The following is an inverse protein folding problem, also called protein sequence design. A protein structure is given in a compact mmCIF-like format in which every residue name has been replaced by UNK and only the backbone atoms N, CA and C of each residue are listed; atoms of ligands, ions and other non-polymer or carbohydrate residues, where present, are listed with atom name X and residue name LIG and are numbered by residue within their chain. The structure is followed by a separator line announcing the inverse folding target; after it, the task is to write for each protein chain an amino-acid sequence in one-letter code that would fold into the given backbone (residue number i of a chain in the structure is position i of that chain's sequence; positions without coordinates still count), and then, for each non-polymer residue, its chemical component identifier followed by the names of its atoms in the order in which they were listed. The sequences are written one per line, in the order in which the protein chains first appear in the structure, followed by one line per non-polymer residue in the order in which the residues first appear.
data_IF_533582042222
#
_entry.id   IF_533582042222
#
_cell.length_a   1.000
_cell.length_b   1.000
_cell.length_c   1.000
_cell.angle_alpha   90.00
_cell.angle_beta   90.00
_cell.angle_gamma   90.00
#
_symmetry.space_group_name_H-M   'P 1'
#
loop_
_entity.id
_entity.type
_entity.pdbx_description
1 polymer ?
#
# COMPACT_ATOMS: atom_id res chain seq x y z
N UNK A 1 29.50 44.38 40.79
CA UNK A 1 29.77 43.69 39.82
C UNK A 1 29.60 42.80 39.76
N UNK A 2 28.91 41.94 41.23
CA UNK A 2 28.55 40.52 41.84
C UNK A 2 27.26 40.33 41.09
N UNK A 3 25.84 41.35 41.31
CA UNK A 3 25.20 41.48 40.43
C UNK A 3 25.17 41.29 39.06
N UNK A 4 26.34 42.04 38.57
CA UNK A 4 25.70 41.75 36.89
C UNK A 4 26.21 40.52 36.65
N UNK A 5 27.32 39.54 37.34
CA UNK A 5 27.52 37.98 37.00
C UNK A 5 26.34 37.27 37.22
N UNK A 6 26.03 37.67 38.15
CA UNK A 6 23.95 36.33 38.97
C UNK A 6 23.28 36.41 37.51
N UNK A 7 23.03 37.74 36.85
CA UNK A 7 22.00 38.04 35.77
C UNK A 7 22.62 37.19 34.69
N UNK A 8 24.21 37.17 34.43
CA UNK A 8 24.26 36.79 33.48
C UNK A 8 24.14 34.86 33.16
N UNK A 9 24.44 34.85 34.72
CA UNK A 9 24.46 33.07 34.49
C UNK A 9 22.91 32.87 34.68
N UNK A 10 22.00 33.59 35.15
CA UNK A 10 20.83 33.12 35.24
C UNK A 10 19.98 32.92 33.90
N UNK A 11 20.42 33.71 32.90
CA UNK A 11 19.96 33.90 31.43
C UNK A 11 20.60 32.31 30.78
N UNK A 12 21.66 32.06 31.08
CA UNK A 12 22.76 30.63 30.31
C UNK A 12 21.73 29.23 31.01
N UNK A 13 20.60 29.75 31.79
CA UNK A 13 19.66 28.29 31.88
C UNK A 13 18.35 28.06 31.65
N UNK A 14 17.95 29.23 30.99
CA UNK A 14 16.42 29.64 30.61
C UNK A 14 16.70 28.79 29.33
N UNK A 15 16.48 27.39 29.00
CA UNK A 15 16.51 26.67 27.93
C UNK A 15 15.12 26.45 27.35
N UNK A 16 14.76 27.35 26.24
CA UNK A 16 13.11 26.97 25.70
C UNK A 16 12.99 25.91 25.93
N UNK A 17 11.83 25.44 26.38
CA UNK A 17 11.00 23.93 26.33
C UNK A 17 10.59 24.31 25.16
N UNK A 18 11.27 24.06 23.89
CA UNK A 18 9.84 23.17 22.74
C UNK A 18 9.04 22.24 23.44
N UNK A 19 7.98 22.61 23.52
CA UNK A 19 6.73 21.56 23.61
C UNK A 19 6.23 21.50 22.33
N UNK A 20 6.67 20.14 21.57
CA UNK A 20 5.99 19.46 20.63
C UNK A 20 4.36 19.23 21.02
N UNK A 21 4.16 19.74 20.36
CA UNK A 21 2.48 19.36 20.22
C UNK A 21 2.36 17.68 19.59
N UNK A 22 2.35 16.98 20.94
CA UNK A 22 1.93 15.42 20.56
C UNK A 22 0.77 16.04 19.49
N UNK A 23 0.77 14.92 17.94
CA UNK A 23 0.10 15.06 17.46
C UNK A 23 -0.79 13.82 17.46
N UNK A 24 -2.44 14.00 18.10
CA UNK A 24 -3.50 13.31 18.32
C UNK A 24 -4.21 13.14 17.20
N UNK A 25 -4.14 12.08 16.38
CA UNK A 25 -4.89 11.70 15.20
C UNK A 25 -6.08 11.65 15.48
N UNK A 26 -7.00 12.75 14.95
CA UNK A 26 -9.04 12.33 14.94
C UNK A 26 -9.42 10.89 14.99
N UNK A 27 -10.15 10.72 15.39
CA UNK A 27 -10.70 8.95 15.79
C UNK A 27 -11.33 8.87 14.14
N UNK A 28 -10.96 8.02 13.76
CA UNK A 28 -11.48 7.62 12.21
C UNK A 28 -13.60 7.80 12.31
N UNK A 29 -13.84 8.45 11.46
CA UNK A 29 -15.29 8.54 11.15
C UNK A 29 -15.87 6.72 11.13
N UNK A 30 -17.22 6.92 11.53
CA UNK A 30 -17.68 5.40 11.27
C UNK A 30 -18.53 5.80 10.25
N UNK A 31 -18.16 4.60 9.79
CA UNK A 31 -18.56 4.37 8.25
C UNK A 31 -19.51 2.94 8.32
N UNK A 32 -20.95 3.29 7.56
CA UNK A 32 -21.76 2.03 7.60
C UNK A 32 -21.48 1.39 6.30
N UNK A 33 -20.84 0.50 6.27
CA UNK A 33 -20.42 -0.41 5.26
C UNK A 33 -21.64 -1.07 4.35
N UNK A 34 -21.37 -1.31 2.99
CA UNK A 34 -22.57 -2.72 2.62
C UNK A 34 -22.21 -3.85 3.42
N UNK A 35 -20.74 -4.28 3.99
CA UNK A 35 -20.12 -5.61 3.87
C UNK A 35 -20.26 -5.33 5.32
N UNK A 36 -20.82 -4.54 7.06
CA UNK A 36 -20.81 -4.63 7.91
C UNK A 36 -22.05 -5.64 8.49
N UNK A 37 -21.31 -6.08 9.74
CA UNK A 37 -22.48 -7.10 9.83
C UNK A 37 -22.16 -8.36 9.88
N UNK A 38 -23.46 -9.14 10.02
CA UNK A 38 -22.94 -10.86 10.20
C UNK A 38 -23.64 -11.26 8.77
N UNK A 39 -24.04 -10.49 8.27
CA UNK A 39 -25.43 -10.56 7.08
C UNK A 39 -24.55 -9.22 5.91
N UNK A 40 -23.76 -8.74 5.93
CA UNK A 40 -22.68 -8.16 5.60
C UNK A 40 -22.33 -8.39 3.69
N UNK A 41 -22.27 -7.92 2.59
CA UNK A 41 -21.86 -8.80 1.68
C UNK A 41 -20.88 -7.38 0.65
N UNK A 42 -19.90 -7.93 -0.04
CA UNK A 42 -18.87 -7.08 -0.63
C UNK A 42 -19.94 -6.55 -1.94
N UNK A 43 -19.47 -5.08 -2.07
CA UNK A 43 -19.99 -4.09 -3.54
C UNK A 43 -19.39 -4.90 -4.48
N UNK A 44 -19.15 -5.93 -5.50
CA UNK A 44 -18.46 -6.53 -6.64
C UNK A 44 -18.26 -5.03 -7.65
N UNK A 45 -18.98 -3.87 -7.75
CA UNK A 45 -18.77 -2.78 -8.77
C UNK A 45 -17.87 -1.84 -7.77
N UNK A 46 -17.69 -1.70 -6.31
CA UNK A 46 -16.71 -1.06 -5.49
C UNK A 46 -15.32 -1.55 -5.67
N UNK A 47 -15.18 -2.88 -5.83
CA UNK A 47 -13.93 -3.85 -5.34
C UNK A 47 -13.41 -3.38 -6.95
N UNK A 48 -14.40 -3.66 -8.44
CA UNK A 48 -13.87 -3.26 -9.42
C UNK A 48 -13.07 -1.43 -9.97
N UNK A 49 -14.42 -0.68 -9.24
CA UNK A 49 -13.44 0.64 -9.65
C UNK A 49 -12.11 0.93 -8.63
N UNK A 50 -12.38 0.30 -7.34
CA UNK A 50 -10.97 0.50 -6.29
C UNK A 50 -9.92 -0.63 -6.98
N UNK A 51 -9.80 -1.23 -7.62
CA UNK A 51 -9.48 -2.35 -8.48
C UNK A 51 -8.10 -1.54 -9.46
N UNK A 52 -8.75 -0.61 -10.54
CA UNK A 52 -8.83 0.80 -11.08
C UNK A 52 -7.46 1.55 -10.31
N UNK A 53 -8.24 2.12 -8.76
CA UNK A 53 -7.28 3.41 -7.89
C UNK A 53 -5.72 2.23 -7.83
N UNK A 54 -5.93 0.89 -7.42
CA UNK A 54 -5.03 0.13 -7.09
C UNK A 54 -3.97 0.56 -8.19
N UNK A 55 -4.61 0.14 -9.03
CA UNK A 55 -3.32 0.02 -10.81
C UNK A 55 -3.02 1.58 -10.99
N UNK A 56 -3.75 2.72 -11.23
CA UNK A 56 -2.75 3.90 -11.26
C UNK A 56 -2.79 4.63 -10.12
N UNK A 57 -2.86 4.76 -8.72
CA UNK A 57 -1.98 5.23 -7.60
C UNK A 57 -1.50 4.51 -6.99
N UNK A 58 -1.93 3.20 -6.22
CA UNK A 58 -0.98 2.69 -5.55
C UNK A 58 0.45 1.79 -5.54
N UNK A 59 -0.07 0.75 -6.99
CA UNK A 59 0.84 -0.44 -7.38
C UNK A 59 2.24 0.48 -8.14
N UNK A 60 2.61 1.12 -8.24
CA UNK A 60 3.89 1.81 -7.89
C UNK A 60 4.62 2.04 -6.81
N UNK A 61 4.42 1.92 -5.56
CA UNK A 61 4.65 1.48 -4.60
C UNK A 61 5.04 1.06 -3.87
N UNK A 62 3.67 0.13 -3.81
CA UNK A 62 3.07 -0.63 -2.74
C UNK A 62 2.62 -2.14 -3.61
N UNK A 63 3.17 -3.44 -3.17
CA UNK A 63 3.17 -4.67 -3.70
C UNK A 63 1.51 -5.37 -3.21
N UNK A 64 0.96 -6.07 -3.96
CA UNK A 64 0.02 -7.47 -3.94
C UNK A 64 0.40 -8.82 -4.09
N UNK A 65 1.67 -8.95 -3.36
CA UNK A 65 2.33 -10.21 -3.84
C UNK A 65 1.32 -11.45 -3.31
N UNK A 66 0.03 -11.59 -2.91
CA UNK A 66 -0.71 -12.67 -2.06
C UNK A 66 -1.89 -12.87 -3.24
N UNK A 67 -2.39 -12.21 -3.86
CA UNK A 67 -3.21 -11.89 -4.54
C UNK A 67 -3.28 -12.32 -6.31
N UNK A 68 -3.57 -13.54 -6.76
CA UNK A 68 -3.53 -13.63 -8.52
C UNK A 68 -4.44 -13.08 -9.47
N UNK A 69 -4.09 -13.15 -10.50
CA UNK A 69 -4.99 -12.33 -11.33
C UNK A 69 -6.10 -12.96 -11.59
N UNK A 70 -6.40 -13.59 -11.63
CA UNK A 70 -7.40 -15.16 -11.60
C UNK A 70 -8.36 -15.12 -10.56
N UNK A 71 -7.93 -13.97 -8.91
CA UNK A 71 -8.94 -13.53 -8.30
C UNK A 71 -9.73 -12.86 -8.63
N UNK A 72 -9.72 -12.25 -9.47
CA UNK A 72 -10.40 -10.96 -10.11
C UNK A 72 -11.87 -11.21 -10.73
N UNK A 73 -11.68 -12.78 -10.82
CA UNK A 73 -13.13 -13.19 -11.25
C UNK A 73 -13.88 -13.62 -9.81
N UNK A 74 -13.50 -13.42 -8.75
CA UNK A 74 -14.37 -13.67 -7.61
C UNK A 74 -14.99 -12.38 -7.30
N UNK A 75 -14.59 -11.18 -7.78
CA UNK A 75 -14.90 -10.04 -7.77
C UNK A 75 -15.66 -9.41 -8.71
N UNK A 76 -15.95 -10.18 -9.69
CA UNK A 76 -17.01 -9.61 -10.91
C UNK A 76 -15.99 -9.63 -12.32
N UNK A 77 -14.91 -9.86 -12.49
CA UNK A 77 -14.35 -9.53 -13.73
C UNK A 77 -14.46 -10.77 -14.29
N UNK A 78 -14.80 -10.67 -15.89
CA UNK A 78 -14.32 -11.68 -17.33
C UNK A 78 -13.77 -12.48 -17.01
N UNK A 79 -13.30 -13.49 -17.65
CA UNK A 79 -12.19 -14.42 -18.17
C UNK A 79 -11.52 -13.49 -19.31
N UNK A 80 -11.80 -12.90 -20.27
CA UNK A 80 -11.26 -12.48 -20.97
C UNK A 80 -10.43 -10.67 -20.45
N UNK A 81 -11.36 -9.54 -19.79
CA UNK A 81 -10.94 -9.14 -18.75
C UNK A 81 -9.65 -9.48 -18.10
N UNK A 82 -9.89 -10.36 -17.13
CA UNK A 82 -8.84 -11.32 -16.50
C UNK A 82 -7.39 -11.65 -17.62
N UNK A 83 -7.67 -11.99 -18.43
CA UNK A 83 -6.58 -12.29 -19.78
C UNK A 83 -6.08 -11.06 -20.14
N UNK A 84 -7.27 -9.85 -20.28
CA UNK A 84 -6.63 -8.44 -20.59
C UNK A 84 -5.58 -8.07 -20.11
N UNK A 85 -6.23 -7.91 -18.48
CA UNK A 85 -5.59 -7.54 -17.07
C UNK A 85 -4.04 -7.82 -17.18
N UNK A 86 -3.91 -9.08 -17.14
CA UNK A 86 -2.89 -10.01 -17.03
C UNK A 86 -1.67 -9.86 -17.92
N UNK A 87 -2.20 -9.81 -19.04
CA UNK A 87 -1.19 -9.24 -20.32
C UNK A 87 -0.73 -7.51 -20.10
N UNK A 88 -1.47 -6.93 -19.85
CA UNK A 88 -0.70 -5.82 -19.45
C UNK A 88 0.75 -5.42 -18.28
N UNK A 89 0.73 -6.74 -17.88
CA UNK A 89 2.33 -6.80 -16.84
C UNK A 89 3.02 -7.49 -17.30
N UNK A 90 4.20 -7.14 -17.44
CA UNK A 90 5.67 -7.88 -17.68
C UNK A 90 6.00 -8.65 -16.42
N UNK A 91 5.62 -10.24 -16.98
CA UNK A 91 6.36 -11.12 -15.90
C UNK A 91 7.86 -11.76 -16.10
N UNK A 92 8.50 -11.75 -15.01
CA UNK A 92 9.74 -12.38 -14.83
C UNK A 92 9.52 -13.72 -14.62
N UNK A 93 10.51 -14.83 -15.95
CA UNK A 93 9.96 -15.96 -16.48
C UNK A 93 11.57 -16.75 -16.61
N UNK A 94 11.60 -17.77 -16.23
CA UNK A 94 12.74 -18.71 -16.76
C UNK A 94 13.77 -19.71 -15.84
N UNK A 95 14.40 -20.14 -15.41
CA UNK A 95 15.42 -19.45 -17.07
C UNK A 95 15.33 -20.17 -18.57
N UNK A 96 15.31 -20.12 -19.94
CA UNK A 96 15.39 -20.40 -20.78
C UNK A 96 16.18 -21.50 -21.41
N UNK A 97 16.45 -22.44 -22.49
CA UNK A 97 17.28 -23.23 -22.53
C UNK A 97 18.69 -22.44 -22.59
N UNK A 98 18.99 -21.68 -22.79
CA UNK A 98 19.87 -20.78 -22.53
C UNK A 98 20.92 -20.52 -21.32
N UNK A 99 19.54 -20.91 -20.35
CA UNK A 99 20.33 -20.78 -18.69
C UNK A 99 19.45 -19.13 -18.09
N UNK A 100 19.04 -18.36 -18.84
CA UNK A 100 18.43 -16.92 -18.65
C UNK A 100 17.00 -16.61 -18.64
N UNK A 101 17.11 -15.68 -17.94
CA UNK A 101 16.00 -15.27 -17.35
C UNK A 101 15.06 -14.55 -18.39
N UNK A 102 13.72 -14.03 -18.56
CA UNK A 102 13.36 -13.58 -19.86
C UNK A 102 11.45 -13.06 -18.72
N UNK A 103 11.20 -11.62 -19.78
CA UNK A 103 9.94 -11.12 -19.35
C UNK A 103 9.04 -11.41 -20.68
N UNK A 104 7.60 -12.21 -19.89
CA UNK A 104 6.73 -11.99 -21.06
C UNK A 104 5.39 -11.39 -20.55
N UNK A 105 4.25 -11.39 -21.44
CA UNK A 105 3.15 -10.86 -20.95
C UNK A 105 2.72 -11.90 -19.85
N UNK A 106 1.91 -11.07 -18.32
CA UNK A 106 1.17 -11.89 -17.91
C UNK A 106 0.61 -12.58 -18.26
N UNK A 107 -0.15 -14.12 -16.97
CA UNK A 107 -1.31 -15.09 -17.64
C UNK A 107 -2.13 -15.01 -16.32
N UNK A 108 -3.44 -15.28 -16.05
CA UNK A 108 -4.04 -15.41 -14.76
C UNK A 108 -3.84 -15.78 -13.74
N UNK A 109 -2.47 -17.22 -13.57
CA UNK A 109 -2.05 -17.60 -12.98
C UNK A 109 -1.17 -16.95 -11.95
N UNK A 110 -0.62 -16.11 -12.50
CA UNK A 110 0.45 -14.99 -12.41
C UNK A 110 0.06 -14.17 -10.95
N UNK A 111 0.85 -13.74 -10.11
CA UNK A 111 0.51 -12.92 -8.97
C UNK A 111 0.52 -11.12 -9.31
N UNK A 112 0.07 -10.14 -8.47
CA UNK A 112 0.93 -9.12 -9.26
C UNK A 112 2.35 -8.82 -9.23
N UNK A 113 2.52 -8.20 -9.91
CA UNK A 113 4.10 -7.63 -10.05
C UNK A 113 4.48 -6.78 -9.31
N UNK A 114 5.41 -6.77 -8.30
CA UNK A 114 6.02 -5.96 -7.09
C UNK A 114 6.63 -4.98 -8.20
N UNK A 115 6.29 -3.61 -7.37
CA UNK A 115 7.11 -2.25 -8.14
C UNK A 115 8.49 -2.16 -7.84
N UNK A 116 8.90 -2.94 -6.95
CA UNK A 116 10.68 -3.10 -6.48
C UNK A 116 10.80 -4.51 -6.35
N UNK A 117 12.58 -4.71 -6.64
CA UNK A 117 12.61 -6.03 -7.00
C UNK A 117 13.24 -6.36 -5.51
N UNK A 118 13.22 -6.02 -4.56
CA UNK A 118 13.74 -5.83 -3.34
C UNK A 118 13.44 -4.92 -1.93
N UNK A 119 13.79 -5.41 -0.84
CA UNK A 119 13.53 -4.12 0.20
C UNK A 119 14.07 -2.94 0.20
N UNK A 120 15.13 -2.99 -0.10
CA UNK A 120 16.19 -2.27 0.03
C UNK A 120 16.15 -1.56 -1.39
N UNK A 121 15.70 -1.59 -2.52
CA UNK A 121 15.26 -1.08 -3.67
C UNK A 121 14.13 0.49 -3.36
N UNK A 122 12.71 -0.45 -2.91
CA UNK A 122 11.82 0.26 -2.12
C UNK A 122 12.26 0.81 -1.39
N UNK A 123 13.04 0.65 0.26
CA UNK A 123 13.68 1.98 0.98
C UNK A 123 14.45 3.16 0.21
N UNK A 124 14.89 2.71 -0.72
CA UNK A 124 15.71 3.61 -1.49
C UNK A 124 14.74 4.74 -2.18
N UNK A 125 13.62 4.16 -3.07
CA UNK A 125 13.03 4.92 -3.47
C UNK A 125 11.79 5.51 -3.01
N UNK A 126 11.84 5.24 -1.38
CA UNK A 126 10.75 6.25 -1.01
C UNK A 126 11.37 6.86 0.24
N UNK A 127 12.44 7.26 0.53
CA UNK A 127 12.87 8.32 1.01
C UNK A 127 12.92 7.72 2.76
N UNK A 128 13.66 6.44 2.59
CA UNK A 128 13.86 5.25 3.65
C UNK A 128 13.13 4.68 4.33
N UNK A 129 11.44 4.78 3.72
CA UNK A 129 10.58 4.18 4.48
C UNK A 129 10.23 2.83 3.23
N UNK A 130 9.64 1.92 4.28
CA UNK A 130 9.19 0.85 3.21
C UNK A 130 8.24 0.60 3.37
N UNK A 131 7.33 0.44 1.93
CA UNK A 131 6.12 0.23 1.54
C UNK A 131 5.43 -0.96 2.28
N UNK A 132 4.51 -0.92 2.46
CA UNK A 132 3.77 -2.68 3.19
C UNK A 132 2.90 -2.89 1.83
N UNK A 133 3.40 -4.28 2.23
CA UNK A 133 2.28 -5.13 1.09
C UNK A 133 1.01 -5.11 1.31
N UNK A 134 -0.30 -4.85 0.20
CA UNK A 134 -1.60 -4.63 0.56
C UNK A 134 -2.18 -5.98 0.68
N UNK A 135 -1.72 -6.92 0.49
CA UNK A 135 -2.19 -8.13 0.30
C UNK A 135 -3.52 -8.91 1.56
N UNK A 136 -3.07 -8.55 2.62
CA UNK A 136 -3.52 -8.76 3.84
C UNK A 136 -3.88 -7.60 4.94
N UNK A 137 -4.04 -6.37 4.65
CA UNK A 137 -3.97 -5.12 5.72
C UNK A 137 -5.41 -4.99 6.49
N UNK A 138 -6.02 -5.98 6.37
CA UNK A 138 -7.39 -5.77 6.62
C UNK A 138 -7.81 -6.79 7.10
N UNK A 139 -7.19 -7.51 8.18
CA UNK A 139 -7.59 -8.37 9.10
C UNK A 139 -8.43 -8.09 10.16
N UNK A 140 -9.45 -6.93 9.94
CA UNK A 140 -10.77 -6.69 10.65
C UNK A 140 -11.99 -6.56 9.68
N UNK A 141 -11.14 -6.56 8.28
CA UNK A 141 -12.67 -6.46 6.95
C UNK A 141 -12.17 -7.10 5.66
N UNK A 142 -12.46 -8.37 4.82
CA UNK A 142 -11.76 -8.72 4.05
C UNK A 142 -11.50 -7.84 2.56
N UNK A 143 -10.59 -8.09 2.35
CA UNK A 143 -9.16 -8.79 1.26
C UNK A 143 -9.90 -7.92 -0.13
N UNK A 144 -10.52 -7.12 -0.11
CA UNK A 144 -10.15 -5.89 -1.37
C UNK A 144 -10.95 -4.44 -1.41
N UNK A 145 -11.92 -4.69 -0.49
CA UNK A 145 -12.57 -3.07 0.07
C UNK A 145 -12.49 -1.85 0.03
N UNK A 146 -11.09 -1.81 1.08
CA UNK A 146 -10.37 -0.61 1.34
C UNK A 146 -9.18 -0.15 1.25
N UNK A 147 -8.68 -0.79 0.60
CA UNK A 147 -6.89 -0.70 -0.17
C UNK A 147 -7.46 0.41 -1.04
N UNK A 148 -8.31 0.33 -1.46
CA UNK A 148 -8.96 1.23 -3.30
C UNK A 148 -9.75 2.62 -2.65
N UNK A 149 -9.95 3.04 -1.31
CA UNK A 149 -11.03 3.95 -1.14
C UNK A 149 -10.41 4.90 0.44
N UNK A 150 -8.98 4.29 0.83
CA UNK A 150 -8.35 5.39 1.54
C UNK A 150 -6.97 5.30 1.70
N UNK A 151 -6.86 6.82 0.85
CA UNK A 151 -5.51 6.82 1.10
C UNK A 151 -4.02 6.04 0.37
N UNK A 152 -3.87 6.02 -0.29
CA UNK A 152 -2.68 6.02 -1.26
C UNK A 152 -2.02 7.48 -0.99
#
# INVERSE_FOLDING_TARGET
MLLRFILIIFSLYISPAYATDEFHPASPKNINWKFSGVFGSFDKPSIQRGYQVYKEVCSSCHSMKRIAFRNLRDVGFSEDEVKTIAKSYNVIDGPNESGEMFERPGIPSDYFVSPFPNKEAAVAANGGAFPVDLSMRISRQDIMVLIMYIHC
#
